data_IF_250824223697
#
_entry.id   IF_250824223697
#
_cell.length_a   1.000
_cell.length_b   1.000
_cell.length_c   1.000
_cell.angle_alpha   90.00
_cell.angle_beta   90.00
_cell.angle_gamma   90.00
#
_symmetry.space_group_name_H-M   'P 1'
#
loop_
_entity.id
_entity.type
_entity.pdbx_description
1 polymer ?
#
# COMPACT_ATOMS: atom_id res chain seq x y z
N UNK A 1 24.08 5.62 -31.61
CA UNK A 1 23.98 5.43 -29.92
C UNK A 1 22.61 4.07 -29.90
N UNK A 2 23.14 2.87 -29.21
CA UNK A 2 22.55 1.52 -29.38
C UNK A 2 21.48 1.84 -27.88
N UNK A 3 19.69 1.68 -28.34
CA UNK A 3 19.14 2.04 -27.04
C UNK A 3 19.24 0.48 -26.12
N UNK A 4 19.83 1.68 -24.81
CA UNK A 4 19.71 0.25 -23.91
C UNK A 4 18.53 -0.44 -23.23
N UNK A 5 18.26 -1.46 -24.33
CA UNK A 5 17.23 -2.42 -23.48
C UNK A 5 17.32 -2.67 -22.40
N UNK A 6 15.97 -2.14 -21.17
CA UNK A 6 16.41 -2.40 -19.74
C UNK A 6 16.43 -3.46 -19.82
N UNK A 7 17.12 -4.26 -18.85
CA UNK A 7 17.15 -5.88 -18.50
C UNK A 7 15.95 -6.41 -17.89
N UNK A 8 14.98 -6.89 -18.22
CA UNK A 8 13.65 -7.24 -18.09
C UNK A 8 14.03 -7.94 -16.04
N UNK A 9 13.99 -6.59 -15.29
CA UNK A 9 14.65 -7.35 -13.76
C UNK A 9 13.49 -8.48 -13.41
N UNK A 10 13.98 -9.77 -12.82
CA UNK A 10 13.04 -10.69 -12.54
C UNK A 10 12.52 -10.54 -10.96
N UNK A 11 11.16 -9.89 -10.89
CA UNK A 11 10.73 -9.48 -9.68
C UNK A 11 10.83 -10.12 -8.81
N UNK A 12 10.57 -11.94 -8.96
CA UNK A 12 10.92 -12.32 -7.61
C UNK A 12 12.82 -12.47 -6.45
N UNK A 13 13.46 -12.20 -7.52
CA UNK A 13 14.71 -11.97 -6.92
C UNK A 13 14.88 -10.57 -6.89
N UNK A 14 14.05 -9.78 -7.61
CA UNK A 14 14.24 -8.06 -6.69
C UNK A 14 13.79 -7.99 -5.66
N UNK A 15 13.08 -8.46 -5.76
CA UNK A 15 11.75 -8.27 -3.80
C UNK A 15 12.73 -8.83 -2.83
N UNK A 16 13.45 -10.01 -2.86
CA UNK A 16 14.36 -10.46 -1.79
C UNK A 16 15.40 -9.50 -1.86
N UNK A 17 16.13 -9.35 -2.80
CA UNK A 17 17.81 -8.25 -3.09
C UNK A 17 17.80 -7.21 -1.89
N UNK A 18 18.82 -6.45 -1.89
CA UNK A 18 19.31 -5.41 -0.95
C UNK A 18 18.46 -4.62 -1.60
N UNK A 19 18.59 -4.21 -2.75
CA UNK A 19 18.27 -2.56 -3.14
C UNK A 19 17.16 -2.61 -2.80
N UNK A 20 16.12 -3.57 -3.51
CA UNK A 20 14.29 -3.31 -2.66
C UNK A 20 14.19 -3.07 -1.00
N UNK A 21 15.45 -3.88 -0.38
CA UNK A 21 14.97 -4.06 1.14
C UNK A 21 15.90 -2.66 1.71
N UNK A 22 16.61 -1.68 0.55
CA UNK A 22 17.49 -0.35 1.28
C UNK A 22 16.18 0.51 1.30
N UNK A 23 15.12 0.55 0.24
CA UNK A 23 14.38 1.59 0.31
C UNK A 23 13.07 1.70 1.30
N UNK A 24 12.73 0.46 2.35
CA UNK A 24 11.73 0.73 2.75
C UNK A 24 12.12 1.06 4.06
N UNK A 25 13.22 1.75 4.88
CA UNK A 25 13.39 2.48 5.87
C UNK A 25 12.94 4.08 5.10
N UNK A 26 13.12 4.50 4.20
CA UNK A 26 12.76 5.83 3.43
C UNK A 26 11.38 6.15 3.64
N UNK A 27 10.42 4.77 3.10
CA UNK A 27 8.85 4.79 2.86
C UNK A 27 8.03 4.65 4.06
N UNK A 28 9.28 3.76 5.24
CA UNK A 28 8.25 3.98 6.45
C UNK A 28 8.39 5.15 6.91
N UNK A 29 9.91 6.08 7.43
CA UNK A 29 9.93 7.30 7.49
C UNK A 29 8.85 8.24 6.93
N UNK A 30 8.49 8.28 5.98
CA UNK A 30 7.58 9.24 4.70
C UNK A 30 6.35 8.94 4.87
N UNK A 31 5.66 7.42 5.61
CA UNK A 31 4.57 7.36 6.03
C UNK A 31 4.40 7.33 7.72
N UNK A 32 5.58 7.79 8.49
CA UNK A 32 5.16 8.27 9.30
C UNK A 32 5.17 6.86 10.44
N UNK A 33 6.04 6.18 9.88
CA UNK A 33 5.20 4.39 10.61
C UNK A 33 4.48 3.99 11.04
N UNK A 34 3.10 4.86 10.46
CA UNK A 34 1.96 4.29 9.82
C UNK A 34 1.71 3.31 8.94
N UNK A 35 0.85 2.06 9.13
CA UNK A 35 -0.43 1.70 7.90
C UNK A 35 -0.43 2.82 6.75
N UNK A 36 -0.59 2.68 5.80
CA UNK A 36 -1.06 3.49 4.47
C UNK A 36 -2.70 3.20 4.97
N UNK A 37 -2.98 1.87 4.96
CA UNK A 37 -4.80 1.59 4.57
C UNK A 37 -5.28 2.05 5.96
N UNK A 38 -4.67 1.57 6.78
CA UNK A 38 -5.03 2.02 8.24
C UNK A 38 -4.52 3.05 9.77
N UNK A 39 -4.38 4.20 9.43
CA UNK A 39 -3.07 5.31 9.84
C UNK A 39 -3.14 5.18 11.42
N UNK A 40 -3.89 4.51 12.22
CA UNK A 40 -4.17 4.29 13.44
C UNK A 40 -2.65 3.34 14.10
N UNK A 41 -2.54 2.27 13.07
CA UNK A 41 -1.93 0.95 12.92
C UNK A 41 -0.48 1.64 13.15
N UNK A 42 0.53 1.26 13.81
CA UNK A 42 1.80 1.54 13.63
C UNK A 42 2.60 -0.12 12.67
N UNK A 43 3.82 0.24 12.31
CA UNK A 43 4.43 -0.31 11.23
C UNK A 43 6.00 0.32 11.39
N UNK A 44 6.93 -1.33 11.15
CA UNK A 44 8.39 -0.66 11.24
C UNK A 44 8.91 -0.65 12.73
N UNK A 45 9.75 -0.34 12.65
CA UNK A 45 10.59 -0.31 14.05
C UNK A 45 10.00 -1.08 15.10
N UNK A 46 10.84 -2.66 14.53
CA UNK A 46 10.28 -4.24 15.04
C UNK A 46 8.91 -4.50 15.28
N UNK A 47 7.70 -3.35 14.28
CA UNK A 47 6.72 -4.16 13.97
C UNK A 47 6.73 -4.39 12.96
N UNK A 48 5.51 -5.62 12.67
CA UNK A 48 5.73 -6.06 11.34
C UNK A 48 5.01 -5.72 9.99
N UNK A 49 5.36 -5.96 9.12
CA UNK A 49 5.05 -4.71 7.71
C UNK A 49 5.96 -5.36 6.48
N UNK A 50 4.48 -5.13 5.55
CA UNK A 50 4.56 -5.18 4.14
C UNK A 50 4.73 -4.00 3.03
N UNK A 51 5.52 -3.80 2.30
CA UNK A 51 5.17 -3.06 1.27
C UNK A 51 4.49 -3.53 -0.15
N UNK A 52 3.07 -2.57 -0.21
CA UNK A 52 2.49 -3.09 -1.17
C UNK A 52 2.48 -2.36 -2.25
N UNK A 53 2.25 -3.61 -3.59
CA UNK A 53 2.45 -2.62 -4.90
C UNK A 53 1.47 -2.41 -5.09
N UNK A 54 1.54 -1.45 -5.69
CA UNK A 54 -0.25 -0.78 -6.26
C UNK A 54 -0.19 -1.29 -8.13
N UNK A 55 0.86 -1.23 -8.51
CA UNK A 55 0.96 -1.55 -9.66
C UNK A 55 2.76 -1.74 -10.11
N UNK A 56 3.29 -2.58 -10.91
CA UNK A 56 4.48 -3.45 -11.37
C UNK A 56 5.54 -2.25 -12.50
N UNK A 57 4.94 -1.12 -13.07
CA UNK A 57 5.94 -0.58 -14.30
C UNK A 57 7.05 -0.18 -14.00
N UNK A 58 7.34 0.21 -12.73
CA UNK A 58 8.57 0.98 -12.27
C UNK A 58 9.68 0.03 -11.75
N UNK A 59 9.79 -1.09 -11.67
CA UNK A 59 10.21 -2.04 -11.26
C UNK A 59 11.59 -1.18 -11.49
N UNK A 60 12.70 -2.02 -9.64
CA UNK A 60 13.86 -1.03 -9.58
C UNK A 60 13.56 0.72 -8.74
N UNK A 61 12.58 1.26 -9.21
CA UNK A 61 12.70 2.80 -9.46
C UNK A 61 11.18 2.99 -8.87
N UNK A 62 10.95 2.56 -7.46
CA UNK A 62 9.75 2.48 -7.36
C UNK A 62 9.22 4.12 -6.67
N UNK A 63 8.14 4.50 -6.62
CA UNK A 63 7.92 6.26 -5.93
C UNK A 63 6.96 5.37 -4.94
N UNK A 64 7.28 6.17 -3.51
CA UNK A 64 6.16 6.15 -2.22
C UNK A 64 4.79 6.62 -2.72
N UNK A 65 3.64 5.74 -2.57
CA UNK A 65 2.26 6.57 -3.20
C UNK A 65 1.87 6.42 -4.46
N UNK A 66 2.93 5.94 -5.92
CA UNK A 66 2.42 5.52 -6.87
C UNK A 66 2.57 4.21 -7.31
N UNK A 67 4.09 3.65 -7.08
CA UNK A 67 4.10 2.45 -7.06
C UNK A 67 4.00 1.57 -6.14
N UNK A 68 4.29 2.12 -4.37
CA UNK A 68 4.37 1.25 -3.39
C UNK A 68 3.38 1.63 -2.11
N UNK A 69 3.06 1.03 -1.16
CA UNK A 69 2.42 1.42 0.00
C UNK A 69 2.80 0.72 0.71
N UNK A 70 3.19 1.15 2.04
CA UNK A 70 3.62 0.69 2.97
C UNK A 70 2.15 0.00 3.82
N UNK A 71 2.20 -1.26 4.59
CA UNK A 71 1.25 -1.63 5.21
C UNK A 71 1.35 -2.58 6.38
N UNK A 72 0.16 -2.46 7.54
CA UNK A 72 0.56 -4.05 8.37
C UNK A 72 0.30 -5.13 7.70
N UNK A 73 1.07 -5.91 8.06
CA UNK A 73 1.09 -7.69 7.55
C UNK A 73 -0.05 -8.12 7.53
N UNK A 74 -1.33 -7.73 8.64
CA UNK A 74 -2.66 -8.07 8.30
C UNK A 74 -3.03 -7.52 7.33
N UNK A 75 -3.32 -5.84 6.69
CA UNK A 75 -3.88 -5.05 6.04
C UNK A 75 -2.97 -5.90 4.25
N UNK A 76 -1.94 -6.42 4.25
CA UNK A 76 -1.46 -6.56 3.18
C UNK A 76 -2.32 -8.12 3.06
N UNK A 77 -2.35 -9.13 3.63
CA UNK A 77 -2.41 -10.55 3.81
C UNK A 77 -3.86 -10.99 3.66
N UNK A 78 -4.77 -10.19 4.50
CA UNK A 78 -5.83 -10.74 4.75
C UNK A 78 -7.05 -9.67 4.08
N UNK A 79 -6.96 -8.37 3.87
CA UNK A 79 -7.44 -7.28 2.86
C UNK A 79 -6.97 -7.57 1.82
N UNK A 80 -5.94 -7.01 1.65
CA UNK A 80 -5.31 -6.67 -0.15
C UNK A 80 -5.20 -7.99 -0.92
N UNK A 81 -4.95 -9.33 -0.31
CA UNK A 81 -4.88 -10.25 -0.93
C UNK A 81 -5.41 -10.96 -0.69
N UNK A 82 -6.50 -11.21 0.23
CA UNK A 82 -6.97 -11.83 1.01
C UNK A 82 -8.36 -11.56 0.15
N UNK A 83 -9.48 -10.68 0.76
CA UNK A 83 -10.40 -9.97 0.61
C UNK A 83 -10.77 -9.35 -0.88
N UNK A 84 -9.85 -8.69 -1.29
CA UNK A 84 -9.83 -7.77 -2.28
C UNK A 84 -9.41 -8.56 -3.91
N UNK A 85 -8.93 -9.59 -3.40
CA UNK A 85 -8.53 -10.16 -4.82
C UNK A 85 -8.84 -12.04 -4.87
N UNK A 86 -9.63 -12.25 -3.68
CA UNK A 86 -9.96 -13.19 -3.58
C UNK A 86 -8.85 -14.22 -3.52
N UNK A 87 -7.37 -13.95 -2.84
CA UNK A 87 -6.35 -15.00 -2.91
C UNK A 87 -5.80 -15.11 -3.84
N UNK A 88 -5.87 -14.61 -4.79
CA UNK A 88 -5.47 -14.49 -6.39
C UNK A 88 -4.03 -13.94 -6.42
N UNK A 89 -3.35 -13.93 -6.94
CA UNK A 89 -2.05 -12.77 -7.33
C UNK A 89 -2.94 -12.59 -8.38
N UNK A 90 -1.77 -10.81 -8.85
CA UNK A 90 -2.19 -9.82 -9.95
C UNK A 90 -2.82 -10.56 -11.02
N UNK A 91 -1.32 -11.36 -11.73
CA UNK A 91 -1.51 -12.15 -12.97
C UNK A 91 -2.66 -13.37 -12.88
N UNK A 92 -2.95 -13.80 -11.34
CA UNK A 92 -4.38 -14.44 -11.55
C UNK A 92 -5.67 -13.88 -12.09
N UNK A 93 -5.51 -13.04 -12.04
CA UNK A 93 -7.03 -12.18 -11.51
C UNK A 93 -7.61 -11.43 -13.04
N UNK A 94 -8.73 -11.79 -13.45
CA UNK A 94 -9.03 -11.65 -14.62
C UNK A 94 -9.38 -9.65 -14.68
N UNK A 95 -9.61 -9.08 -13.94
CA UNK A 95 -9.55 -7.45 -13.92
C UNK A 95 -9.09 -7.33 -12.83
N UNK A 96 -7.29 -7.39 -13.04
CA UNK A 96 -6.57 -6.26 -12.31
C UNK A 96 -5.98 -5.08 -12.33
N UNK A 97 -6.22 -3.88 -11.46
CA UNK A 97 -6.98 -3.97 -10.41
C UNK A 97 -8.50 -4.01 -10.55
N UNK A 98 -9.18 -4.75 -9.41
CA UNK A 98 -10.62 -4.15 -10.08
C UNK A 98 -11.13 -3.17 -9.29
N UNK A 99 -12.35 -2.71 -9.71
CA UNK A 99 -13.08 -1.68 -8.83
C UNK A 99 -12.44 -1.64 -7.26
N UNK A 100 -12.67 -2.47 -6.76
CA UNK A 100 -12.81 -2.31 -5.64
C UNK A 100 -11.25 -1.96 -4.38
N UNK A 101 -10.13 -2.98 -5.48
CA UNK A 101 -9.18 -2.20 -5.72
C UNK A 101 -8.30 -0.89 -5.62
N UNK A 102 -8.76 -0.51 -6.86
CA UNK A 102 -8.50 0.82 -7.64
C UNK A 102 -9.39 1.61 -6.28
N UNK A 103 -10.44 1.65 -5.21
CA UNK A 103 -10.74 2.63 -4.33
C UNK A 103 -10.21 2.56 -3.32
N UNK A 104 -9.67 1.46 -3.04
CA UNK A 104 -8.53 1.17 -1.77
C UNK A 104 -7.17 1.38 -1.65
N UNK A 105 -6.36 1.12 -3.48
CA UNK A 105 -5.58 2.00 -3.27
C UNK A 105 -5.87 3.36 -3.58
N UNK A 106 -6.43 4.08 -4.25
CA UNK A 106 -6.47 5.44 -4.14
C UNK A 106 -7.32 6.07 -2.82
N UNK A 107 -7.63 5.29 -1.39
CA UNK A 107 -7.85 5.93 -0.39
C UNK A 107 -6.62 5.50 0.29
N UNK A 108 -5.47 4.66 -0.15
CA UNK A 108 -4.06 5.03 0.62
C UNK A 108 -3.37 5.58 0.09
N UNK A 109 -3.24 6.40 -1.15
CA UNK A 109 -3.06 7.42 -1.25
C UNK A 109 -3.30 8.89 -0.37
N UNK A 110 -4.10 8.79 -0.15
CA UNK A 110 -4.79 9.88 0.53
C UNK A 110 -4.14 10.35 1.53
N UNK A 111 -3.23 11.54 2.10
CA UNK A 111 -2.78 11.99 2.72
C UNK A 111 -3.49 11.70 4.33
N UNK A 112 -2.72 11.34 5.35
CA UNK A 112 -2.90 10.73 6.53
C UNK A 112 -4.09 11.53 7.01
N UNK A 113 -3.80 13.00 7.28
CA UNK A 113 -4.53 14.23 8.17
C UNK A 113 -5.69 13.81 7.59
N UNK A 114 -6.00 13.89 6.32
CA UNK A 114 -7.30 13.63 5.94
C UNK A 114 -8.36 12.45 6.45
N UNK A 115 -7.66 11.53 6.31
CA UNK A 115 -8.41 9.89 7.14
C UNK A 115 -8.73 10.52 8.20
N UNK A 116 -8.20 10.81 9.25
CA UNK A 116 -8.10 11.00 11.02
C UNK A 116 -9.36 12.23 10.46
N UNK A 117 -9.51 13.18 10.03
CA UNK A 117 -10.67 14.46 9.87
C UNK A 117 -11.52 13.14 9.14
N UNK A 118 -11.39 12.61 8.33
CA UNK A 118 -12.83 11.66 7.90
C UNK A 118 -13.38 11.23 9.41
N UNK A 119 -12.45 10.31 9.74
CA UNK A 119 -13.10 9.46 11.02
C UNK A 119 -13.46 10.09 12.09
N UNK A 120 -12.97 11.10 12.22
CA UNK A 120 -13.55 11.97 13.46
C UNK A 120 -14.68 12.91 12.97
N UNK A 121 -14.76 12.95 11.67
CA UNK A 121 -16.34 13.46 11.28
C UNK A 121 -16.95 12.82 11.67
N UNK A 122 -16.88 11.54 10.98
CA UNK A 122 -17.90 10.12 11.16
C UNK A 122 -18.30 9.61 12.71
N UNK A 123 -17.39 9.59 13.63
CA UNK A 123 -17.50 9.74 14.88
C UNK A 123 -18.48 10.85 15.78
N UNK A 124 -18.16 12.13 15.15
CA UNK A 124 -18.84 13.20 15.15
C UNK A 124 -20.38 12.81 15.17
N UNK A 125 -20.79 13.34 13.87
CA UNK A 125 -21.78 12.74 13.07
C UNK A 125 -22.70 11.54 13.67
N UNK A 126 -22.08 10.55 14.05
CA UNK A 126 -22.71 9.50 14.82
C UNK A 126 -22.96 9.80 16.66
N UNK A 127 -22.26 10.75 16.79
CA UNK A 127 -22.64 11.02 18.38
C UNK A 127 -23.62 12.17 18.15
N UNK A 128 -23.98 12.63 17.53
CA UNK A 128 -24.85 13.84 17.32
C UNK A 128 -26.42 13.22 16.39
N UNK A 129 -26.28 12.41 16.08
CA UNK A 129 -27.10 11.74 15.32
C UNK A 129 -28.38 11.05 16.31
N UNK A 130 -27.54 10.61 17.81
CA UNK A 130 -28.07 9.93 18.90
C UNK A 130 -28.89 10.83 19.30
N UNK A 131 -28.94 11.96 19.79
CA UNK A 131 -29.55 13.19 19.91
C UNK A 131 -30.88 14.21 19.39
N UNK A 132 -30.86 13.15 18.38
CA UNK A 132 -31.78 13.82 17.37
C UNK A 132 -33.06 12.65 17.18
#
# INVERSE_FOLDING_TARGET
>A
MPKKTAKRVNYHQYIISQEWRSQHPNWLKAVGCRCTLFPWIEIGKGKPYSIHHLHYRNLGNERLGRDVLPVSKFAHEKILHGLLSGGKSAGKQRNYPNLAQCLVHEWMRQRRWFKVLLGLGLMGGMLLWKWY
#
